data_IF_463194087265
#
_entry.id   IF_463194087265
#
_cell.length_a   1.000
_cell.length_b   1.000
_cell.length_c   1.000
_cell.angle_alpha   90.00
_cell.angle_beta   90.00
_cell.angle_gamma   90.00
#
_symmetry.space_group_name_H-M   'P 1'
#
loop_
_entity.id
_entity.type
_entity.pdbx_description
1 polymer ?
#
# COMPACT_ATOMS: atom_id res chain seq x y z
N UNK A 1 -18.56 -12.94 -25.13
CA UNK A 1 -16.91 -12.55 -24.99
C UNK A 1 -16.73 -12.07 -24.65
N UNK A 2 -16.54 -12.44 -23.22
CA UNK A 2 -16.32 -12.38 -21.99
C UNK A 2 -14.76 -13.03 -21.31
N UNK A 3 -14.74 -13.99 -21.99
CA UNK A 3 -13.67 -15.14 -21.48
C UNK A 3 -11.73 -14.40 -21.54
N UNK A 4 -11.41 -14.10 -22.85
CA UNK A 4 -10.41 -12.97 -22.92
C UNK A 4 -10.21 -12.06 -22.63
N UNK A 5 -11.02 -11.04 -22.09
CA UNK A 5 -11.18 -10.01 -21.30
C UNK A 5 -10.93 -10.19 -19.72
N UNK A 6 -11.83 -11.53 -19.38
CA UNK A 6 -11.09 -11.97 -18.01
C UNK A 6 -9.61 -13.03 -17.67
N UNK A 7 -9.31 -13.06 -18.43
CA UNK A 7 -7.92 -13.89 -18.53
C UNK A 7 -6.67 -12.72 -18.59
N UNK A 8 -6.88 -11.65 -19.14
CA UNK A 8 -5.83 -10.84 -18.77
C UNK A 8 -6.03 -9.85 -17.90
N UNK A 9 -7.11 -9.71 -17.06
CA UNK A 9 -7.11 -9.03 -15.88
C UNK A 9 -6.86 -10.06 -14.78
N UNK A 10 -6.69 -10.99 -14.76
CA UNK A 10 -5.97 -12.04 -13.91
C UNK A 10 -4.90 -12.17 -14.18
N UNK A 11 -4.33 -12.41 -15.21
CA UNK A 11 -2.83 -12.46 -15.35
C UNK A 11 -2.28 -11.42 -15.01
N UNK A 12 -3.03 -9.98 -15.19
CA UNK A 12 -2.34 -8.80 -14.27
C UNK A 12 -2.48 -8.60 -13.16
N UNK A 13 -3.48 -9.22 -12.48
CA UNK A 13 -3.83 -9.31 -11.05
C UNK A 13 -2.58 -9.89 -9.96
N UNK A 14 -2.25 -11.43 -11.04
CA UNK A 14 -1.18 -12.38 -10.55
C UNK A 14 0.37 -11.44 -10.77
N UNK A 15 0.45 -11.00 -11.92
CA UNK A 15 1.62 -10.34 -12.09
C UNK A 15 1.87 -9.10 -11.02
N UNK A 16 1.03 -8.20 -10.67
CA UNK A 16 0.80 -8.07 -9.60
C UNK A 16 1.17 -7.80 -8.31
N UNK A 17 0.51 -9.07 -8.07
CA UNK A 17 0.50 -10.34 -7.01
C UNK A 17 1.94 -10.23 -6.57
N UNK A 18 2.42 -10.59 -7.75
CA UNK A 18 3.90 -11.44 -7.71
C UNK A 18 4.59 -10.73 -7.00
N UNK A 19 5.02 -9.05 -8.45
CA UNK A 19 5.88 -8.06 -8.04
C UNK A 19 5.54 -7.19 -6.47
N UNK A 20 4.57 -7.46 -6.09
CA UNK A 20 4.35 -6.70 -4.51
C UNK A 20 4.77 -8.07 -3.60
N UNK A 21 5.19 -9.21 -3.52
CA UNK A 21 6.13 -10.12 -2.91
C UNK A 21 7.32 -9.58 -2.48
N UNK A 22 7.96 -9.02 -3.90
CA UNK A 22 9.42 -8.77 -4.18
C UNK A 22 9.65 -7.31 -3.37
N UNK A 23 8.34 -6.35 -3.49
CA UNK A 23 8.11 -5.21 -3.01
C UNK A 23 8.06 -5.19 -1.58
N UNK A 24 7.66 -5.97 -0.94
CA UNK A 24 7.74 -6.13 0.61
C UNK A 24 8.71 -6.59 1.02
N UNK A 25 9.65 -7.26 0.40
CA UNK A 25 10.56 -8.23 1.08
C UNK A 25 11.69 -6.99 1.00
N UNK A 26 12.26 -6.25 0.07
CA UNK A 26 12.70 -5.26 -0.41
C UNK A 26 12.44 -4.10 0.55
N UNK A 27 11.58 -3.93 1.13
CA UNK A 27 10.66 -2.54 2.15
C UNK A 27 11.10 -3.23 3.76
N UNK A 28 11.19 -4.55 3.62
CA UNK A 28 11.35 -4.99 5.33
C UNK A 28 12.89 -4.95 5.55
N UNK A 29 13.89 -5.12 4.41
CA UNK A 29 15.29 -5.30 4.41
C UNK A 29 15.95 -4.09 4.00
N UNK A 30 15.17 -3.03 3.96
CA UNK A 30 15.45 -1.56 4.27
C UNK A 30 15.08 -0.86 4.90
N UNK A 31 14.05 -1.03 5.79
CA UNK A 31 13.84 -0.03 7.01
C UNK A 31 14.05 -1.12 8.16
N UNK A 32 15.14 -0.16 8.74
CA UNK A 32 15.44 -0.01 10.19
C UNK A 32 15.00 0.17 11.18
N UNK A 33 14.11 0.82 11.13
CA UNK A 33 13.09 2.14 12.05
C UNK A 33 12.26 0.97 13.05
N UNK A 34 11.65 1.34 14.00
CA UNK A 34 11.56 0.44 15.14
C UNK A 34 9.82 1.26 15.49
N UNK A 35 8.93 0.89 16.11
CA UNK A 35 7.86 1.07 16.42
C UNK A 35 6.76 1.95 15.57
N UNK A 36 6.08 3.16 15.29
CA UNK A 36 5.41 3.33 14.98
C UNK A 36 6.29 3.95 13.67
N UNK A 37 7.35 4.42 13.82
CA UNK A 37 8.07 5.09 12.75
C UNK A 37 8.67 4.40 11.54
N UNK A 38 8.41 2.70 11.85
CA UNK A 38 8.70 1.44 10.97
C UNK A 38 7.87 1.33 9.84
N UNK A 39 6.46 1.16 10.89
CA UNK A 39 4.93 1.43 9.86
C UNK A 39 5.13 2.20 8.86
N UNK A 40 5.41 3.97 9.45
CA UNK A 40 5.65 4.74 8.64
C UNK A 40 6.98 4.89 7.30
N UNK A 41 7.56 4.77 8.25
CA UNK A 41 8.75 4.39 6.54
C UNK A 41 8.15 3.06 5.49
N UNK A 42 8.24 2.19 6.41
CA UNK A 42 7.36 1.21 5.15
C UNK A 42 6.45 1.67 4.00
N UNK A 43 5.38 2.19 4.57
CA UNK A 43 4.67 3.67 3.89
C UNK A 43 4.53 4.31 2.76
N UNK A 44 5.68 4.77 3.41
CA UNK A 44 6.24 5.87 2.50
C UNK A 44 7.26 5.36 1.52
N UNK A 45 8.25 4.40 1.63
CA UNK A 45 9.18 3.38 1.36
C UNK A 45 7.72 2.95 0.00
N UNK A 46 7.13 1.62 0.44
CA UNK A 46 6.09 1.14 -1.06
C UNK A 46 5.67 2.33 -1.45
N UNK A 47 5.42 3.68 -1.31
CA UNK A 47 4.66 5.05 -2.08
C UNK A 47 5.93 4.79 -3.26
N UNK A 48 7.06 5.51 -2.24
CA UNK A 48 8.20 5.47 -3.52
C UNK A 48 7.90 4.70 -4.74
N UNK A 49 8.21 3.15 -4.36
CA UNK A 49 8.39 2.32 -5.59
C UNK A 49 7.44 2.41 -6.17
N UNK A 50 6.27 2.62 -5.72
CA UNK A 50 5.25 2.97 -6.46
C UNK A 50 4.62 3.80 -7.80
N UNK A 51 5.26 5.20 -7.33
CA UNK A 51 5.37 6.24 -8.00
C UNK A 51 6.44 6.23 -8.82
N UNK A 52 7.49 5.89 -8.37
CA UNK A 52 8.78 5.67 -9.66
C UNK A 52 8.31 4.60 -10.72
N UNK A 53 7.56 3.65 -10.28
CA UNK A 53 7.86 2.58 -11.55
C UNK A 53 6.09 3.00 -12.51
N UNK A 54 7.28 3.18 -13.62
CA UNK A 54 7.16 3.10 -15.29
C UNK A 54 5.78 2.12 -15.60
N UNK A 55 5.90 1.29 -15.14
CA UNK A 55 5.23 0.22 -15.47
C UNK A 55 3.33 0.16 -14.79
N UNK A 56 3.94 0.47 -13.18
CA UNK A 56 2.48 0.76 -12.69
C UNK A 56 2.04 1.79 -12.90
N UNK A 57 2.70 2.75 -13.32
CA UNK A 57 1.90 4.24 -13.61
C UNK A 57 1.17 3.98 -15.04
N UNK A 58 2.03 3.33 -16.52
CA UNK A 58 1.29 3.25 -17.34
C UNK A 58 0.24 2.07 -17.20
N UNK A 59 0.32 0.83 -16.54
CA UNK A 59 -1.25 -0.15 -16.21
C UNK A 59 -2.32 1.22 -15.77
N UNK A 60 -1.67 2.09 -14.70
CA UNK A 60 -2.90 2.88 -14.17
C UNK A 60 -3.68 3.95 -15.12
N UNK A 61 -2.71 4.63 -15.92
CA UNK A 61 -3.04 5.64 -16.68
C UNK A 61 -3.85 5.21 -18.19
N UNK A 62 -3.54 3.75 -18.55
CA UNK A 62 -4.60 2.92 -19.96
C UNK A 62 -5.92 3.42 -19.47
N UNK A 63 -6.37 2.59 -18.32
CA UNK A 63 -8.19 2.77 -17.86
C UNK A 63 -7.92 2.77 -16.78
N UNK A 64 -8.37 4.15 -16.11
CA UNK A 64 -8.23 4.08 -14.92
C UNK A 64 -9.25 3.54 -14.60
N UNK A 65 -10.53 3.64 -14.02
CA UNK A 65 -11.39 3.27 -13.50
C UNK A 65 -11.51 1.78 -13.31
N UNK A 66 -10.84 1.29 -14.11
CA UNK A 66 -10.71 -0.53 -14.37
C UNK A 66 -9.53 -1.17 -13.54
N UNK A 67 -8.49 -0.05 -13.33
CA UNK A 67 -7.44 -0.35 -13.12
C UNK A 67 -7.29 -0.34 -11.53
N UNK A 68 -8.27 0.51 -10.85
CA UNK A 68 -8.74 1.10 -9.62
C UNK A 68 -9.58 -0.57 -9.20
N UNK A 69 -10.84 -0.29 -10.18
CA UNK A 69 -11.49 -1.81 -9.70
C UNK A 69 -10.51 -2.71 -8.84
N UNK A 70 -9.59 -3.27 -10.44
CA UNK A 70 -8.25 -4.24 -9.85
C UNK A 70 -7.74 -4.50 -8.67
N UNK A 71 -7.42 -3.07 -8.40
CA UNK A 71 -6.08 -3.28 -7.37
C UNK A 71 -6.69 -2.56 -6.14
N UNK A 72 -7.81 -2.17 -5.61
CA UNK A 72 -8.36 -1.11 -4.64
C UNK A 72 -9.60 -1.72 -4.01
N UNK A 73 -9.84 -2.99 -4.24
CA UNK A 73 -11.36 -3.98 -3.96
C UNK A 73 -10.74 -4.96 -2.84
N UNK A 74 -11.60 -5.26 -2.18
CA UNK A 74 -11.14 -6.09 -0.82
C UNK A 74 -11.55 -7.14 -1.58
N UNK A 75 -11.92 -7.59 -2.58
CA UNK A 75 -11.71 -8.77 -3.56
C UNK A 75 -10.19 -9.06 -4.02
N UNK A 76 -9.91 -8.07 -4.74
CA UNK A 76 -8.50 -8.13 -5.04
C UNK A 76 -7.47 -9.03 -4.36
N UNK A 77 -6.65 -10.02 -4.85
CA UNK A 77 -5.93 -10.41 -4.15
C UNK A 77 -4.61 -10.02 -3.87
N UNK A 78 -4.40 -8.66 -4.70
CA UNK A 78 -2.93 -8.01 -4.41
C UNK A 78 -3.55 -6.80 -2.80
N UNK A 79 -4.74 -6.09 -2.98
CA UNK A 79 -5.21 -5.56 -1.41
C UNK A 79 -4.99 -6.20 -0.45
N UNK A 80 -5.64 -7.71 -0.43
CA UNK A 80 -5.53 -8.38 0.65
C UNK A 80 -4.18 -8.79 1.42
N UNK A 81 -2.90 -8.66 0.14
CA UNK A 81 -1.73 -8.74 0.03
C UNK A 81 -0.82 -7.61 0.94
N UNK A 82 -1.42 -6.57 0.57
CA UNK A 82 -0.47 -5.56 0.72
C UNK A 82 -1.48 -4.99 2.27
N UNK A 83 -2.66 -5.01 2.68
CA UNK A 83 -3.10 -5.04 4.40
C UNK A 83 -2.62 -6.29 4.85
N UNK A 84 -2.48 -7.09 4.66
CA UNK A 84 -1.56 -8.69 5.62
C UNK A 84 -0.27 -8.09 5.64
N UNK A 85 0.56 -7.63 4.75
CA UNK A 85 2.31 -6.73 4.79
C UNK A 85 1.96 -5.84 6.08
N UNK A 86 1.09 -4.59 6.29
CA UNK A 86 1.24 -4.04 7.06
C UNK A 86 0.47 -4.39 8.70
N UNK A 87 -0.43 -5.68 8.57
CA UNK A 87 -0.65 -5.90 9.84
C UNK A 87 0.34 -6.83 10.01
N UNK A 88 0.93 -7.27 9.39
CA UNK A 88 2.65 -8.21 9.54
C UNK A 88 3.49 -7.33 10.88
N UNK A 89 3.56 -6.32 10.16
CA UNK A 89 4.67 -5.12 10.72
C UNK A 89 4.33 -4.90 12.26
N UNK A 90 2.91 -4.49 12.16
CA UNK A 90 1.86 -3.87 13.57
C UNK A 90 2.10 -5.33 14.40
N UNK A 91 2.04 -6.46 13.85
CA UNK A 91 2.07 -7.35 14.88
C UNK A 91 3.35 -7.80 15.44
N UNK A 92 4.19 -7.67 14.66
CA UNK A 92 5.78 -7.73 14.88
C UNK A 92 6.26 -6.22 15.95
N UNK A 93 6.29 -5.22 15.69
CA UNK A 93 6.18 -4.21 16.65
C UNK A 93 5.06 -4.38 17.77
N UNK A 94 4.36 -4.73 18.05
CA UNK A 94 3.16 -4.66 19.05
C UNK A 94 3.84 -6.15 20.03
N UNK A 95 4.24 -7.25 19.31
CA UNK A 95 4.52 -8.54 20.19
C UNK A 95 6.15 -8.18 20.56
N UNK A 96 6.80 -7.08 19.90
CA UNK A 96 8.09 -6.39 20.90
C UNK A 96 7.98 -5.20 21.79
N UNK A 97 6.35 -5.08 22.34
CA UNK A 97 5.93 -3.74 23.22
C UNK A 97 6.87 -2.31 22.86
N UNK A 98 6.87 -1.83 21.52
CA UNK A 98 7.58 -1.15 20.62
C UNK A 98 6.67 0.13 20.06
N UNK A 99 5.29 -0.48 19.85
CA UNK A 99 4.02 -0.25 19.55
C UNK A 99 2.73 -0.56 20.12
N UNK A 100 2.15 0.44 20.52
CA UNK A 100 0.67 -0.13 20.96
C UNK A 100 -0.49 1.09 20.29
N UNK A 101 -1.69 0.61 19.78
CA UNK A 101 -3.08 0.84 19.26
C UNK A 101 -4.29 0.29 19.71
N UNK A 102 -5.00 1.22 19.72
CA UNK A 102 -6.75 1.20 20.40
C UNK A 102 -7.47 0.52 19.73
N UNK A 103 -7.27 0.12 17.99
CA UNK A 103 -8.01 -0.46 17.28
C UNK A 103 -7.08 -2.25 17.11
N UNK A 104 -8.33 -2.98 16.87
CA UNK A 104 -7.65 -4.44 16.41
C UNK A 104 -6.75 -3.72 15.15
N UNK A 105 -5.40 -4.79 15.56
CA UNK A 105 -4.43 -4.64 14.04
C UNK A 105 -4.89 -4.93 12.96
N UNK A 106 -5.73 -6.12 12.33
CA UNK A 106 -6.59 -6.25 10.89
C UNK A 106 -6.57 -4.67 10.68
N UNK A 107 -7.69 -4.02 11.31
CA UNK A 107 -8.60 -3.12 11.39
C UNK A 107 -7.59 -1.69 11.06
N UNK A 108 -6.90 -1.75 11.49
CA UNK A 108 -5.69 -0.79 11.84
C UNK A 108 -4.88 -0.72 10.31
N UNK A 109 -4.20 -1.73 10.15
CA UNK A 109 -3.67 -1.96 8.83
C UNK A 109 -3.98 -1.53 7.24
N UNK A 110 -5.49 -2.33 7.46
CA UNK A 110 -6.88 -1.72 6.72
C UNK A 110 -6.83 0.07 6.46
N UNK A 111 -7.06 0.92 7.64
CA UNK A 111 -6.73 2.44 7.34
C UNK A 111 -5.86 2.63 6.99
N UNK A 112 -4.76 2.73 7.25
CA UNK A 112 -3.17 2.67 6.37
C UNK A 112 -2.66 2.29 5.35
N UNK A 113 -3.84 1.49 4.65
CA UNK A 113 -3.38 1.08 3.46
C UNK A 113 -4.51 1.95 2.72
N UNK A 114 -5.82 2.19 2.94
CA UNK A 114 -6.85 3.37 2.76
C UNK A 114 -6.47 4.18 2.60
N UNK A 115 -5.91 5.25 3.78
CA UNK A 115 -4.86 6.03 3.53
C UNK A 115 -4.22 6.24 2.11
N UNK A 116 -2.94 5.69 2.19
CA UNK A 116 -1.90 5.57 1.44
C UNK A 116 -3.09 5.37 0.01
N UNK A 117 -3.64 4.81 -0.41
CA UNK A 117 -4.13 4.67 -1.57
C UNK A 117 -4.81 6.37 -2.00
N UNK A 118 -5.07 7.16 -1.47
CA UNK A 118 -5.87 8.25 -1.33
C UNK A 118 -4.75 9.25 -1.35
N UNK A 119 -3.54 9.05 -1.60
CA UNK A 119 -2.28 9.96 -1.90
C UNK A 119 -1.95 9.09 -3.11
N UNK A 120 -1.66 7.71 -3.27
CA UNK A 120 -1.34 7.41 -4.66
C UNK A 120 -1.90 7.18 -5.46
N UNK A 121 -3.15 7.06 -5.64
CA UNK A 121 -4.04 7.13 -6.63
C UNK A 121 -4.58 9.38 -6.66
N UNK A 122 -4.03 9.57 -6.26
CA UNK A 122 -4.61 11.21 -6.17
C UNK A 122 -4.96 11.70 -7.19
N UNK A 123 -4.12 11.49 -8.73
CA UNK A 123 -4.29 11.95 -10.35
C UNK A 123 -4.96 11.27 -10.77
N UNK A 124 -5.61 10.33 -10.65
CA UNK A 124 -6.76 9.83 -10.82
C UNK A 124 -8.18 10.26 -10.44
N UNK A 125 -7.75 10.52 -9.14
CA UNK A 125 -8.87 10.69 -8.05
C UNK A 125 -9.45 12.59 -8.49
N UNK A 126 -8.10 12.93 -7.78
CA UNK A 126 -8.83 14.54 -8.31
C UNK A 126 -7.15 15.14 -8.93
N UNK A 127 -6.56 14.78 -9.48
CA UNK A 127 -5.73 15.15 -10.68
C UNK A 127 -4.37 16.47 -9.73
N UNK A 128 -4.35 15.91 -9.24
CA UNK A 128 -2.77 15.87 -7.98
C UNK A 128 -1.88 15.23 -8.39
N UNK A 129 -0.11 15.20 -8.64
CA UNK A 129 0.64 14.61 -8.17
C UNK A 129 0.71 13.71 -7.23
N UNK A 130 0.84 11.81 -7.28
CA UNK A 130 1.09 11.50 -6.15
C UNK A 130 2.24 11.84 -5.33
N UNK A 131 2.37 11.68 -4.24
CA UNK A 131 3.39 12.26 -2.99
C UNK A 131 3.77 11.07 -1.71
N UNK A 132 4.71 10.68 -2.01
CA UNK A 132 4.78 10.01 -1.06
C UNK A 132 5.35 10.42 0.35
N UNK A 133 5.78 11.86 0.08
CA UNK A 133 5.93 12.60 1.64
C UNK A 133 4.52 12.77 2.34
N UNK A 134 3.45 13.37 1.28
CA UNK A 134 1.97 12.76 2.13
C UNK A 134 1.53 11.98 2.45
N UNK A 135 1.71 10.70 2.13
CA UNK A 135 1.47 9.22 2.34
C UNK A 135 2.38 9.28 4.29
N UNK A 136 3.59 9.49 3.94
CA UNK A 136 4.26 9.67 5.34
C UNK A 136 3.93 10.56 6.55
N UNK A 137 3.45 11.74 6.12
CA UNK A 137 2.30 12.82 6.79
C UNK A 137 1.11 12.34 7.12
N UNK A 138 0.36 11.73 6.49
CA UNK A 138 -1.28 10.87 6.92
C UNK A 138 -0.89 9.35 7.43
N UNK A 139 0.28 8.59 7.15
CA UNK A 139 0.27 7.17 8.15
C UNK A 139 0.72 8.12 9.36
N UNK A 140 1.61 9.22 9.91
CA UNK A 140 2.05 9.42 11.04
C UNK A 140 0.76 9.72 11.64
N UNK A 141 0.11 10.32 11.21
CA UNK A 141 -1.38 11.11 11.97
C UNK A 141 -2.12 10.04 12.22
N UNK A 142 -2.42 8.97 11.43
CA UNK A 142 -2.92 8.01 11.57
C UNK A 142 -2.78 7.23 12.95
N UNK A 143 -1.53 6.91 13.12
CA UNK A 143 -0.31 6.39 14.45
C UNK A 143 -0.47 7.19 15.33
N UNK A 144 -0.70 8.62 15.42
CA UNK A 144 -0.48 9.13 16.58
C UNK A 144 1.07 9.77 16.83
N UNK A 145 1.61 9.38 15.68
CA UNK A 145 3.50 9.95 15.97
C UNK A 145 3.75 11.21 14.52
N UNK A 146 3.26 12.13 15.48
CA UNK A 146 3.54 13.38 14.70
C UNK A 146 4.83 13.76 14.40
N UNK A 147 5.81 14.55 13.60
CA UNK A 147 7.12 14.13 13.55
C UNK A 147 7.31 16.03 14.33
N UNK A 148 8.22 15.60 15.17
CA UNK A 148 9.28 16.81 15.73
C UNK A 148 9.88 17.92 14.89
#
# INVERSE_FOLDING_TARGET
MFRWVGNRDQLLTDILTSLASSTFRDIQEAVDEVGAERIVRAAELYAEILISSEYYRTFLNRDPERALRLISTKVSPLQRQIVTFFEQILNEEEAADRFTHSLPTPDLAYVIVRVMESFLYSDLIIGEQPDAGKVRSAVSAVLGCLQD
#
